data_IF_418484619069
#
_entry.id   IF_418484619069
#
_cell.length_a   1.000
_cell.length_b   1.000
_cell.length_c   1.000
_cell.angle_alpha   90.00
_cell.angle_beta   90.00
_cell.angle_gamma   90.00
#
_symmetry.space_group_name_H-M   'P 1'
#
loop_
_entity.id
_entity.type
_entity.pdbx_description
1 polymer ?
#
# COMPACT_ATOMS: atom_id res chain seq x y z
N UNK A 1 6.15 -1.46 -23.73
CA UNK A 1 6.24 -1.19 -22.06
C UNK A 1 7.31 -1.69 -21.13
N UNK A 2 7.97 -1.25 -20.18
CA UNK A 2 8.94 -1.47 -19.17
C UNK A 2 8.83 -1.44 -17.52
N UNK A 3 8.73 -2.44 -16.99
CA UNK A 3 8.62 -2.39 -15.13
C UNK A 3 9.88 -2.72 -14.52
N UNK A 4 10.32 -1.61 -14.07
CA UNK A 4 11.91 -2.17 -13.30
C UNK A 4 11.22 -2.49 -12.09
N UNK A 5 12.12 -3.69 -11.83
CA UNK A 5 11.77 -4.28 -10.17
C UNK A 5 12.86 -4.11 -9.45
N UNK A 6 12.43 -3.66 -7.92
CA UNK A 6 13.14 -3.92 -6.68
C UNK A 6 12.57 -4.37 -5.30
N UNK A 7 13.10 -5.41 -4.65
CA UNK A 7 12.90 -5.83 -3.20
C UNK A 7 13.61 -4.95 -2.36
N UNK A 8 12.44 -5.08 -0.55
CA UNK A 8 12.85 -4.30 0.46
C UNK A 8 12.79 -5.09 1.14
N UNK A 9 13.50 -5.64 2.43
CA UNK A 9 12.95 -6.03 3.84
C UNK A 9 11.94 -5.11 4.38
N UNK A 10 11.19 -5.83 5.20
CA UNK A 10 10.47 -4.69 6.40
C UNK A 10 9.67 -5.11 7.73
N UNK A 11 9.17 -4.85 8.09
CA UNK A 11 8.84 -5.45 9.10
C UNK A 11 7.30 -6.13 8.88
N UNK A 12 6.70 -5.73 7.41
CA UNK A 12 5.94 -6.90 7.21
C UNK A 12 6.73 -8.11 6.24
N UNK A 13 8.05 -8.26 6.26
CA UNK A 13 8.63 -9.31 5.26
C UNK A 13 9.08 -8.46 4.38
N UNK A 14 9.82 -9.16 3.20
CA UNK A 14 10.24 -8.60 2.16
C UNK A 14 9.01 -8.05 1.45
N UNK A 15 9.22 -6.76 0.81
CA UNK A 15 8.39 -6.25 -0.34
C UNK A 15 9.14 -5.85 -1.74
N UNK A 16 8.68 -6.65 -2.73
CA UNK A 16 8.82 -6.05 -3.95
C UNK A 16 7.86 -5.18 -4.38
N UNK A 17 8.35 -3.92 -5.18
CA UNK A 17 7.98 -3.45 -5.78
C UNK A 17 8.54 -3.23 -7.59
N UNK A 18 7.34 -2.46 -8.23
CA UNK A 18 8.04 -2.15 -9.35
C UNK A 18 7.40 -0.57 -10.19
N UNK A 19 8.35 -0.20 -10.71
CA UNK A 19 8.19 1.35 -11.09
C UNK A 19 8.24 1.24 -12.52
N UNK A 20 7.43 2.19 -13.37
CA UNK A 20 7.29 2.33 -14.63
C UNK A 20 8.69 3.35 -15.20
N UNK A 21 8.67 3.38 -16.72
CA UNK A 21 9.68 4.17 -17.33
C UNK A 21 9.79 5.68 -16.65
N UNK A 22 8.95 6.31 -16.23
CA UNK A 22 9.32 7.49 -15.48
C UNK A 22 9.44 7.41 -14.33
N UNK A 23 9.99 6.11 -13.71
CA UNK A 23 10.09 6.07 -12.07
C UNK A 23 9.02 6.37 -11.44
N UNK A 24 7.48 6.08 -11.81
CA UNK A 24 6.16 6.53 -10.52
C UNK A 24 6.04 4.54 -10.39
N UNK A 25 5.51 4.43 -8.82
CA UNK A 25 5.39 3.45 -8.63
C UNK A 25 4.08 2.87 -9.10
N UNK A 26 4.19 1.38 -9.83
CA UNK A 26 3.10 0.77 -10.34
C UNK A 26 2.13 0.00 -9.77
N UNK A 27 3.12 -1.17 -8.58
CA UNK A 27 2.70 -2.25 -7.86
C UNK A 27 3.75 -2.62 -6.64
N UNK A 28 3.07 -2.86 -5.67
CA UNK A 28 3.82 -3.50 -4.38
C UNK A 28 3.24 -4.27 -4.11
N UNK A 29 4.45 -5.71 -3.72
CA UNK A 29 3.49 -6.81 -3.19
C UNK A 29 4.27 -7.13 -1.81
N UNK A 30 3.45 -7.74 -1.00
CA UNK A 30 4.05 -8.58 0.37
C UNK A 30 4.51 -10.14 -0.34
N UNK A 31 5.83 -10.33 -0.16
CA UNK A 31 6.46 -11.64 -0.86
C UNK A 31 6.09 -12.78 0.25
N UNK A 32 6.32 -12.39 0.80
CA UNK A 32 5.44 -13.63 2.17
C UNK A 32 3.91 -14.06 2.27
N UNK A 33 3.23 -13.08 1.08
CA UNK A 33 1.65 -13.32 0.78
C UNK A 33 1.29 -14.62 0.27
N UNK A 34 0.16 -14.90 1.20
CA UNK A 34 -0.48 -16.68 0.46
C UNK A 34 -1.55 -16.14 -0.66
N UNK A 35 -1.57 -14.91 -0.94
CA UNK A 35 -2.99 -14.35 -1.22
C UNK A 35 -2.10 -13.33 -2.96
N UNK A 36 -2.69 -14.33 -4.09
CA UNK A 36 -2.14 -13.86 -5.49
C UNK A 36 -1.42 -13.82 -5.94
N UNK A 37 -1.52 -13.80 -7.58
CA UNK A 37 -0.33 -14.29 -8.43
C UNK A 37 0.84 -13.22 -7.72
N UNK A 38 2.05 -13.58 -8.71
CA UNK A 38 3.54 -13.34 -8.83
C UNK A 38 3.46 -12.02 -9.36
N UNK A 39 4.21 -10.94 -8.52
CA UNK A 39 3.60 -9.14 -8.79
C UNK A 39 4.28 -9.35 -10.51
N UNK A 40 5.48 -9.94 -10.87
CA UNK A 40 5.86 -9.83 -12.08
C UNK A 40 5.17 -10.39 -13.22
N UNK A 41 4.50 -11.88 -12.85
CA UNK A 41 3.52 -12.42 -13.83
C UNK A 41 2.57 -11.70 -14.54
N UNK A 42 1.97 -11.15 -13.17
CA UNK A 42 1.06 -10.18 -13.65
C UNK A 42 1.11 -8.94 -14.61
N UNK A 43 2.28 -8.17 -14.42
CA UNK A 43 3.14 -7.47 -15.14
C UNK A 43 3.71 -7.60 -16.70
N UNK A 44 3.69 -9.04 -16.74
CA UNK A 44 4.50 -9.74 -17.98
C UNK A 44 2.91 -10.15 -18.63
N UNK A 45 2.07 -10.23 -17.85
CA UNK A 45 0.48 -10.65 -18.65
C UNK A 45 -0.14 -9.48 -19.11
N UNK A 46 0.10 -8.20 -18.67
CA UNK A 46 -0.26 -7.08 -19.30
C UNK A 46 0.52 -6.35 -20.08
N UNK A 47 1.64 -7.02 -20.44
CA UNK A 47 2.39 -6.25 -21.86
C UNK A 47 4.04 -6.11 -20.70
N UNK A 48 4.19 -5.67 -20.04
CA UNK A 48 5.59 -5.23 -19.66
C UNK A 48 6.65 -6.13 -19.61
N UNK A 49 7.89 -5.68 -19.96
CA UNK A 49 8.84 -6.11 -20.27
C UNK A 49 9.93 -6.04 -18.60
N UNK A 50 10.07 -6.69 -18.00
CA UNK A 50 10.53 -6.44 -16.56
C UNK A 50 12.12 -6.63 -16.45
N UNK A 51 12.70 -6.13 -16.18
CA UNK A 51 13.64 -5.80 -15.95
C UNK A 51 14.45 -5.30 -14.48
N UNK A 52 15.77 -5.56 -14.48
CA UNK A 52 16.24 -4.79 -12.97
C UNK A 52 17.16 -3.59 -13.09
N UNK A 53 17.08 -2.48 -12.72
CA UNK A 53 17.45 -1.12 -12.74
C UNK A 53 17.50 -0.25 -11.67
N UNK A 54 18.71 -0.21 -10.54
CA UNK A 54 18.45 0.21 -9.22
C UNK A 54 18.53 1.76 -9.61
N UNK A 55 18.79 2.24 -10.48
CA UNK A 55 18.73 3.64 -11.28
C UNK A 55 17.69 4.14 -11.14
N UNK A 56 16.52 3.21 -11.80
CA UNK A 56 15.44 3.83 -12.22
C UNK A 56 13.96 3.35 -10.73
N UNK A 57 14.50 2.57 -9.60
CA UNK A 57 13.91 2.39 -8.90
C UNK A 57 14.49 2.78 -7.23
N UNK A 58 15.62 3.61 -7.74
CA UNK A 58 16.26 4.39 -6.68
C UNK A 58 15.18 5.37 -5.82
N UNK A 59 14.23 6.07 -6.24
CA UNK A 59 13.16 6.80 -5.76
C UNK A 59 12.37 6.39 -4.49
N UNK A 60 11.78 5.05 -5.04
CA UNK A 60 10.88 4.28 -4.48
C UNK A 60 11.30 3.80 -3.56
N UNK A 61 12.33 2.69 -3.81
CA UNK A 61 13.25 2.73 -2.42
C UNK A 61 13.76 3.13 -1.11
N UNK A 62 14.66 4.42 -1.72
CA UNK A 62 15.02 5.77 -0.61
C UNK A 62 13.49 5.42 0.41
N UNK A 63 12.32 6.09 -0.33
CA UNK A 63 11.54 6.01 0.72
C UNK A 63 10.58 5.12 1.07
N UNK A 64 10.36 3.90 0.65
CA UNK A 64 10.53 3.03 1.45
C UNK A 64 11.33 2.63 2.49
N UNK A 65 12.61 2.68 2.27
CA UNK A 65 13.57 2.48 3.17
C UNK A 65 13.06 3.27 4.25
N UNK A 66 13.11 5.07 4.08
CA UNK A 66 12.94 6.00 4.70
C UNK A 66 11.50 5.33 5.66
N UNK A 67 10.38 4.84 5.34
CA UNK A 67 9.74 4.61 6.05
C UNK A 67 9.55 3.29 7.12
N UNK A 68 10.60 1.99 6.65
CA UNK A 68 10.85 1.15 7.06
C UNK A 68 11.46 1.41 8.50
N UNK A 69 12.56 2.40 8.31
CA UNK A 69 13.17 3.03 9.51
C UNK A 69 12.74 4.36 10.36
N UNK A 70 11.80 4.33 10.12
CA UNK A 70 10.74 5.39 10.87
C UNK A 70 10.83 6.89 10.83
N UNK A 71 11.55 7.47 9.60
CA UNK A 71 11.87 8.44 9.28
C UNK A 71 11.15 8.51 8.67
N UNK A 72 9.97 7.90 7.74
CA UNK A 72 9.30 8.81 6.91
C UNK A 72 7.67 8.66 7.03
N UNK A 73 6.85 9.05 7.31
CA UNK A 73 4.76 9.28 7.82
C UNK A 73 4.58 8.95 6.44
N UNK A 74 4.98 10.08 5.26
CA UNK A 74 3.85 10.29 4.04
C UNK A 74 5.25 10.03 2.77
N UNK A 75 5.14 9.80 1.56
CA UNK A 75 5.40 9.62 0.20
C UNK A 75 4.63 10.20 -0.75
N UNK A 76 6.02 10.92 -1.41
CA UNK A 76 6.22 11.64 -2.08
C UNK A 76 6.09 11.32 -3.70
N UNK A 77 6.52 10.26 -3.82
CA UNK A 77 6.62 9.15 -4.90
C UNK A 77 5.40 9.18 -6.16
N UNK A 78 5.74 9.69 -7.43
CA UNK A 78 4.40 9.38 -8.20
C UNK A 78 3.83 8.32 -8.38
N UNK A 79 2.62 7.79 -8.62
CA UNK A 79 2.27 6.67 -8.27
C UNK A 79 1.66 6.62 -10.04
N UNK A 80 1.53 5.29 -10.22
CA UNK A 80 1.09 5.16 -11.64
C UNK A 80 0.22 3.54 -11.73
N UNK A 81 -0.85 3.75 -10.73
CA UNK A 81 -1.82 2.56 -11.13
C UNK A 81 -2.75 3.37 -11.33
N UNK A 82 -4.01 2.28 -11.74
CA UNK A 82 -5.12 2.09 -12.76
C UNK A 82 -6.62 1.45 -11.78
N UNK A 83 -7.75 2.27 -12.24
CA UNK A 83 -8.62 1.37 -11.65
C UNK A 83 -10.41 2.56 -11.70
N UNK A 84 -11.22 1.69 -11.33
CA UNK A 84 -12.42 2.12 -11.45
C UNK A 84 -12.58 3.71 -10.98
N UNK A 85 -13.40 4.98 -11.28
CA UNK A 85 -13.42 5.92 -10.52
C UNK A 85 -13.58 5.68 -9.47
N UNK A 86 -14.71 5.19 -8.58
CA UNK A 86 -14.75 4.77 -6.99
C UNK A 86 -13.44 3.85 -6.72
N UNK A 87 -12.55 3.28 -7.07
CA UNK A 87 -11.29 2.79 -6.61
C UNK A 87 -10.77 3.50 -6.14
N UNK A 88 -10.23 4.82 -7.61
CA UNK A 88 -9.58 5.60 -7.40
C UNK A 88 -9.95 6.79 -6.35
N UNK A 89 -10.69 6.80 -5.98
CA UNK A 89 -11.94 7.89 -5.00
C UNK A 89 -11.35 7.23 -3.43
N UNK A 90 -11.57 6.14 -3.74
CA UNK A 90 -11.39 5.11 -2.27
C UNK A 90 -9.56 5.24 -1.85
N UNK A 91 -8.87 5.01 -3.02
CA UNK A 91 -7.28 4.91 -2.58
C UNK A 91 -6.85 6.46 -2.44
N UNK A 92 -7.34 7.50 -2.79
CA UNK A 92 -7.32 8.87 -2.72
C UNK A 92 -7.22 8.69 -0.79
N UNK A 93 -8.54 8.96 -0.90
CA UNK A 93 -8.94 9.09 0.66
C UNK A 93 -8.13 8.04 1.43
N UNK A 94 -7.93 7.35 1.77
CA UNK A 94 -6.67 6.11 2.17
C UNK A 94 -5.31 6.77 2.50
N UNK A 95 -5.02 8.28 1.21
CA UNK A 95 -3.91 8.39 1.67
C UNK A 95 -4.04 9.57 2.87
N UNK A 96 -5.45 9.98 2.99
CA UNK A 96 -5.36 11.31 3.52
C UNK A 96 -5.32 10.58 5.54
N UNK A 97 -5.35 9.53 5.45
CA UNK A 97 -5.22 8.78 6.53
C UNK A 97 -3.89 8.98 7.17
N UNK A 98 -3.58 9.64 8.52
CA UNK A 98 -2.06 9.81 8.85
C UNK A 98 -1.44 8.60 9.37
N UNK A 99 -0.16 8.92 9.65
CA UNK A 99 0.90 7.89 9.90
C UNK A 99 0.43 7.54 11.58
N UNK A 100 0.13 6.18 11.72
CA UNK A 100 -0.12 5.74 13.26
C UNK A 100 -1.55 5.85 13.44
N UNK A 101 -2.63 6.21 12.14
CA UNK A 101 -4.03 6.19 12.87
C UNK A 101 -4.76 5.77 11.97
N UNK A 102 -6.11 4.89 12.23
CA UNK A 102 -6.93 4.29 11.52
C UNK A 102 -8.54 5.19 10.98
N UNK A 103 -9.20 4.07 10.34
CA UNK A 103 -10.60 4.59 10.02
C UNK A 103 -11.19 3.80 9.98
N UNK A 104 -12.24 3.65 10.00
CA UNK A 104 -13.08 2.34 9.94
C UNK A 104 -13.74 2.69 8.28
N UNK A 105 -14.91 1.40 8.03
CA UNK A 105 -14.76 1.60 6.49
C UNK A 105 -16.16 2.27 6.25
N UNK A 106 -16.47 2.21 7.44
CA UNK A 106 -17.61 3.49 6.88
C UNK A 106 -17.69 4.87 7.28
N UNK A 107 -16.19 5.05 7.77
CA UNK A 107 -15.63 6.75 8.23
C UNK A 107 -15.31 7.19 7.07
N UNK A 108 -14.23 6.02 6.25
CA UNK A 108 -14.14 6.21 4.64
C UNK A 108 -15.54 6.80 4.02
N UNK A 109 -16.29 5.58 3.92
CA UNK A 109 -17.60 5.75 3.04
C UNK A 109 -18.32 7.14 2.79
N UNK A 110 -18.76 7.79 4.99
CA UNK A 110 -19.03 8.69 5.26
C UNK A 110 -18.04 10.47 4.04
N UNK A 111 -16.64 10.12 4.52
CA UNK A 111 -16.13 11.37 4.08
C UNK A 111 -16.02 11.30 2.05
N UNK A 112 -16.57 10.20 1.49
CA UNK A 112 -16.79 10.01 0.05
C UNK A 112 -17.96 10.86 -0.19
N UNK A 113 -18.93 11.10 0.87
CA UNK A 113 -20.50 11.43 0.37
C UNK A 113 -21.20 10.34 0.14
N UNK A 114 -20.76 8.96 0.33
CA UNK A 114 -21.71 7.64 0.15
C UNK A 114 -21.45 7.16 1.39
N UNK A 115 -22.42 7.30 2.71
CA UNK A 115 -23.09 6.57 3.61
C UNK A 115 -23.61 5.45 3.62
N UNK A 116 -23.14 4.48 4.26
CA UNK A 116 -24.04 2.76 3.99
C UNK A 116 -22.88 2.03 3.04
N UNK A 117 -22.14 3.17 2.16
CA UNK A 117 -21.04 1.91 1.37
C UNK A 117 -19.64 1.47 2.06
N UNK A 118 -19.60 0.58 3.34
CA UNK A 118 -19.12 0.65 3.81
C UNK A 118 -18.16 -0.88 2.90
N UNK A 119 -18.94 -1.61 2.68
CA UNK A 119 -18.66 -2.96 1.62
C UNK A 119 -17.95 -2.35 0.82
N UNK A 120 -18.73 -1.39 -0.04
CA UNK A 120 -17.78 -0.67 -1.61
C UNK A 120 -16.30 -0.28 -1.46
N UNK A 121 -16.30 0.08 0.03
CA UNK A 121 -15.02 0.91 0.26
C UNK A 121 -14.53 -0.64 0.85
N UNK A 122 -14.59 -1.50 0.98
CA UNK A 122 -14.06 -2.72 1.46
C UNK A 122 -13.62 -3.32 0.24
N UNK A 123 -14.36 -3.34 -0.69
CA UNK A 123 -13.76 -4.08 -2.11
C UNK A 123 -12.78 -3.16 -2.34
N UNK A 124 -12.91 -2.09 -2.54
CA UNK A 124 -12.11 -1.04 -3.26
C UNK A 124 -10.52 -1.07 -2.78
N UNK A 125 -10.46 -0.88 -0.84
CA UNK A 125 -9.52 -1.32 -0.26
C UNK A 125 -8.39 -2.65 -0.64
N UNK A 126 -9.68 -4.04 -0.78
CA UNK A 126 -8.76 -4.73 -1.04
C UNK A 126 -8.28 -4.91 -2.25
N UNK A 127 -8.84 -4.11 -3.62
CA UNK A 127 -8.25 -4.41 -4.51
C UNK A 127 -6.91 -3.13 -4.53
N UNK A 128 -6.42 -2.60 -3.90
CA UNK A 128 -5.28 -1.73 -3.52
C UNK A 128 -3.72 -2.45 -4.37
N UNK A 129 -3.27 -2.13 -5.23
CA UNK A 129 -2.05 -2.99 -6.01
C UNK A 129 -0.66 -1.99 -5.34
N UNK A 130 -1.07 -0.92 -4.48
CA UNK A 130 0.12 -0.08 -3.60
C UNK A 130 -0.20 -0.40 -2.42
N UNK A 131 -0.18 -1.53 -1.74
CA UNK A 131 -0.39 -1.03 -0.39
C UNK A 131 1.14 -0.41 0.74
N UNK A 132 0.83 0.32 1.79
CA UNK A 132 1.62 0.78 2.52
C UNK A 132 2.13 2.26 1.86
N UNK A 133 1.77 2.70 0.65
CA UNK A 133 2.12 3.81 0.28
C UNK A 133 0.72 4.13 0.08
N UNK A 134 -0.34 3.73 -0.43
CA UNK A 134 -1.75 4.02 -0.14
C UNK A 134 -2.25 2.97 0.95
N UNK A 135 -2.39 3.50 2.14
CA UNK A 135 -2.50 2.66 3.44
C UNK A 135 -3.51 2.04 3.68
N UNK A 136 -4.15 0.96 2.95
CA UNK A 136 -5.07 0.37 3.21
C UNK A 136 -5.10 -0.74 4.41
N UNK A 137 -3.89 -0.98 4.78
CA UNK A 137 -3.86 -1.51 6.46
C UNK A 137 -4.62 -0.54 7.44
N UNK A 138 -4.80 1.07 7.27
CA UNK A 138 -5.29 1.75 8.41
C UNK A 138 -6.62 1.78 8.12
N UNK A 139 -7.07 1.10 7.98
CA UNK A 139 -8.65 0.91 7.25
C UNK A 139 -9.18 -1.03 7.98
N UNK A 140 -10.00 -0.26 9.18
CA UNK A 140 -10.46 -1.50 10.06
C UNK A 140 -12.20 -1.47 10.26
N UNK A 141 -12.19 -2.78 10.63
CA UNK A 141 -13.74 -2.58 11.09
C UNK A 141 -14.20 -1.75 12.41
N UNK A 142 -15.53 -1.44 11.94
CA UNK A 142 -16.08 -0.38 12.96
C UNK A 142 -15.71 -0.85 14.38
N UNK A 143 -15.93 -2.30 14.41
CA UNK A 143 -15.78 -2.56 16.04
C UNK A 143 -14.30 -2.88 16.59
N UNK A 144 -13.23 -2.41 15.76
CA UNK A 144 -12.16 -2.05 16.11
C UNK A 144 -11.04 -3.27 15.42
N UNK A 145 -12.29 -4.48 15.63
CA UNK A 145 -11.29 -5.65 15.13
C UNK A 145 -10.46 -4.92 13.16
N UNK A 146 -9.77 -6.15 12.97
CA UNK A 146 -8.90 -5.54 12.61
C UNK A 146 -9.17 -5.74 10.83
N UNK A 147 -10.63 -6.15 10.25
CA UNK A 147 -10.96 -6.80 9.23
C UNK A 147 -10.34 -7.59 8.10
N UNK A 148 -10.68 -7.70 7.16
CA UNK A 148 -9.83 -8.21 5.60
C UNK A 148 -8.62 -7.29 5.41
N UNK A 149 -7.43 -8.16 4.96
CA UNK A 149 -6.48 -7.78 4.10
C UNK A 149 -5.50 -8.43 3.45
N UNK A 150 -5.37 -8.25 1.73
CA UNK A 150 -4.90 -9.07 0.99
C UNK A 150 -3.63 -9.68 1.21
N UNK A 151 -2.59 -9.19 1.98
CA UNK A 151 -1.65 -9.60 2.28
C UNK A 151 -1.51 -10.64 3.40
N UNK A 152 -2.82 -10.76 4.23
CA UNK A 152 -2.97 -11.29 5.27
C UNK A 152 -3.11 -11.00 6.55
N UNK A 153 -3.87 -11.54 7.46
CA UNK A 153 -3.94 -10.11 9.17
C UNK A 153 -2.64 -9.64 9.97
N UNK A 154 -2.33 -11.01 9.92
CA UNK A 154 -0.76 -11.00 10.45
C UNK A 154 -0.04 -9.63 9.55
N UNK A 155 0.15 -9.48 8.33
CA UNK A 155 0.88 -8.62 7.84
C UNK A 155 0.41 -7.35 8.11
N UNK A 156 -0.99 -6.84 8.09
CA UNK A 156 -1.55 -5.77 8.34
C UNK A 156 -1.23 -5.47 10.01
N UNK A 157 -1.28 -6.60 11.03
CA UNK A 157 -1.35 -6.01 12.30
C UNK A 157 0.30 -5.33 12.27
N UNK A 158 1.32 -6.26 11.71
CA UNK A 158 2.80 -6.21 11.75
C UNK A 158 3.08 -4.66 11.12
N UNK A 159 2.39 -4.16 10.39
CA UNK A 159 2.73 -2.78 9.92
C UNK A 159 1.81 -1.46 10.59
N UNK A 160 0.74 -1.96 11.12
CA UNK A 160 0.12 -0.95 11.95
C UNK A 160 1.13 -0.90 13.68
N UNK A 161 1.34 -2.09 14.03
CA UNK A 161 1.99 -2.49 14.86
C UNK A 161 3.07 -1.48 14.45
N UNK A 162 4.49 -1.83 13.92
CA UNK A 162 5.53 -0.87 13.49
C UNK A 162 5.26 0.74 13.35
N UNK A 163 3.97 1.31 13.24
CA UNK A 163 3.51 2.54 13.03
C UNK A 163 3.28 3.03 14.52
N UNK A 164 2.49 2.29 15.50
CA UNK A 164 2.80 2.93 17.03
C UNK A 164 4.13 2.26 16.98
N UNK A 165 4.66 1.79 17.11
CA UNK A 165 6.23 1.95 17.71
C UNK A 165 6.96 3.05 17.06
N UNK A 166 7.13 3.38 15.90
CA UNK A 166 7.42 4.48 15.50
C UNK A 166 6.88 5.69 16.32
N UNK A 167 5.74 5.75 16.75
CA UNK A 167 5.13 7.02 17.09
C UNK A 167 5.07 6.82 18.77
N UNK A 168 5.33 5.92 19.40
CA UNK A 168 5.77 6.02 20.85
C UNK A 168 7.53 6.35 20.78
N UNK A 169 8.22 5.96 19.83
CA UNK A 169 9.79 6.30 20.24
C UNK A 169 10.09 8.17 20.01
N UNK A 170 9.71 8.15 19.36
CA UNK A 170 9.53 9.53 18.73
C UNK A 170 8.86 10.29 20.23
N UNK A 171 7.55 9.79 20.99
CA UNK A 171 7.33 10.57 22.27
C UNK A 171 8.32 10.38 23.52
N UNK A 172 9.53 9.77 23.27
CA UNK A 172 9.63 9.67 24.27
C UNK A 172 11.63 10.02 24.26
#
# INVERSE_FOLDING_TARGET
MRAYVDEIESPAGPLAFAVNEDGALMRLHFVESNYGPVMEVDLEDEGYAIEADETRTAGVRKELSEYVSGRRKTFDVPLAFDGSVWQKAVWMELTRIPFGETRSYGEIADSLGRPGAARAVGRANASNVLPVVVPCHRVIAADGTLGGFNGGLHLKERLLEHERNVLAAAGS
#
